data_IF_763350683777
#
_entry.id   IF_763350683777
#
_cell.length_a   1.000
_cell.length_b   1.000
_cell.length_c   1.000
_cell.angle_alpha   90.00
_cell.angle_beta   90.00
_cell.angle_gamma   90.00
#
_symmetry.space_group_name_H-M   'P 1'
#
loop_
_entity.id
_entity.type
_entity.pdbx_description
1 polymer ?
#
# COMPACT_ATOMS: atom_id res chain seq x y z
N UNK A 1 -27.73 11.97 1.63
CA UNK A 1 -27.60 11.53 3.28
C UNK A 1 -26.20 11.08 3.53
N UNK A 2 -26.02 11.51 4.84
CA UNK A 2 -24.55 11.52 4.83
C UNK A 2 -24.15 9.88 5.56
N UNK A 3 -23.78 8.96 4.97
CA UNK A 3 -23.75 7.52 4.90
C UNK A 3 -23.31 7.09 6.87
N UNK A 4 -23.10 7.93 7.68
CA UNK A 4 -22.42 7.84 8.73
C UNK A 4 -23.39 8.91 10.46
N UNK A 5 -24.05 9.96 9.82
CA UNK A 5 -24.01 10.49 10.63
C UNK A 5 -25.20 10.42 12.24
N UNK A 6 -25.89 8.98 12.32
CA UNK A 6 -26.70 8.82 13.41
C UNK A 6 -26.80 7.34 13.57
N UNK A 7 -25.76 6.81 13.92
CA UNK A 7 -26.30 5.63 14.67
C UNK A 7 -27.03 5.76 15.98
N UNK A 8 -28.30 4.95 16.08
CA UNK A 8 -28.93 4.70 17.24
C UNK A 8 -28.28 3.84 17.67
N UNK A 9 -27.67 4.42 19.03
CA UNK A 9 -27.43 3.13 20.26
C UNK A 9 -27.99 3.24 21.29
N UNK A 10 -29.04 2.21 21.61
CA UNK A 10 -29.73 2.36 22.81
C UNK A 10 -30.43 3.72 23.46
N UNK A 11 -31.73 3.74 23.00
CA UNK A 11 -32.59 4.68 23.10
C UNK A 11 -32.20 6.14 22.51
N UNK A 12 -32.30 7.35 23.36
CA UNK A 12 -32.23 8.55 23.20
C UNK A 12 -30.63 8.80 22.79
N UNK A 13 -29.87 8.03 23.22
CA UNK A 13 -28.60 8.60 23.25
C UNK A 13 -27.89 8.56 21.57
N UNK A 14 -28.14 9.57 20.85
CA UNK A 14 -27.44 9.43 19.37
C UNK A 14 -25.58 9.85 19.80
N UNK A 15 -25.46 8.62 19.13
CA UNK A 15 -23.70 8.92 19.16
C UNK A 15 -23.26 9.94 17.68
N UNK A 16 -23.30 11.12 17.74
CA UNK A 16 -22.50 11.74 16.36
C UNK A 16 -21.63 11.31 15.88
N UNK A 17 -21.33 10.18 15.02
CA UNK A 17 -20.26 9.85 14.43
C UNK A 17 -19.54 11.25 13.32
N UNK A 18 -17.96 10.98 13.34
CA UNK A 18 -17.41 12.50 12.46
C UNK A 18 -18.17 11.94 11.21
N UNK A 19 -18.25 13.22 10.61
CA UNK A 19 -18.60 13.27 9.16
C UNK A 19 -18.00 12.45 8.16
N UNK A 20 -18.44 11.95 6.81
CA UNK A 20 -17.88 10.90 6.16
C UNK A 20 -16.33 11.55 5.36
N UNK A 21 -16.34 12.77 5.56
CA UNK A 21 -15.42 13.36 4.82
C UNK A 21 -14.23 13.10 5.99
N UNK A 22 -14.23 13.09 6.87
CA UNK A 22 -13.36 13.22 7.69
C UNK A 22 -12.32 11.69 7.98
N UNK A 23 -13.56 10.57 8.03
CA UNK A 23 -13.43 8.84 8.22
C UNK A 23 -12.38 8.80 6.99
N UNK A 24 -12.99 9.00 5.81
CA UNK A 24 -12.55 8.60 4.03
C UNK A 24 -10.96 9.13 3.99
N UNK A 25 -10.66 10.08 5.18
CA UNK A 25 -9.08 10.79 5.02
C UNK A 25 -8.58 10.01 6.01
N UNK A 26 -9.19 9.21 7.07
CA UNK A 26 -8.36 8.06 7.66
C UNK A 26 -7.24 7.27 6.70
N UNK A 27 -8.13 6.13 6.11
CA UNK A 27 -7.13 5.57 5.22
C UNK A 27 -7.77 5.82 3.68
N UNK A 28 -7.10 5.82 2.78
CA UNK A 28 -7.37 5.98 1.28
C UNK A 28 -6.66 5.37 0.08
N UNK A 29 -7.28 4.48 -0.98
CA UNK A 29 -6.85 4.06 -1.94
C UNK A 29 -5.82 5.06 -2.87
N UNK A 30 -4.67 4.52 -3.22
CA UNK A 30 -3.70 5.58 -3.71
C UNK A 30 -3.79 4.74 -5.44
N UNK A 31 -3.74 5.39 -6.10
CA UNK A 31 -3.30 5.21 -7.78
C UNK A 31 -1.72 5.21 -8.13
N UNK A 32 -1.31 4.36 -8.36
CA UNK A 32 -0.47 4.40 -9.09
C UNK A 32 -0.58 4.59 -10.99
N UNK A 33 0.29 5.66 -11.58
CA UNK A 33 -0.11 5.95 -12.99
C UNK A 33 0.74 6.16 -13.38
N UNK A 34 1.02 5.07 -14.61
CA UNK A 34 2.54 5.48 -15.68
C UNK A 34 2.71 6.54 -15.76
N UNK A 35 2.13 7.44 -16.16
CA UNK A 35 2.75 9.38 -16.06
C UNK A 35 1.72 10.28 -15.37
N UNK A 36 2.07 11.49 -15.11
CA UNK A 36 1.26 12.29 -14.89
C UNK A 36 -0.08 12.74 -15.28
N UNK A 37 -0.82 12.85 -14.48
CA UNK A 37 -2.11 13.78 -15.24
C UNK A 37 -1.84 15.07 -16.32
N UNK A 38 -2.45 14.95 -17.15
CA UNK A 38 -2.70 16.27 -17.98
C UNK A 38 -3.39 16.94 -17.42
N UNK A 39 -4.84 17.01 -16.68
CA UNK A 39 -5.80 18.09 -16.54
C UNK A 39 -6.77 17.44 -18.08
N UNK A 40 -6.53 17.03 -18.13
CA UNK A 40 -7.99 16.44 -19.56
C UNK A 40 -8.93 15.10 -19.24
N UNK A 41 -10.06 15.32 -18.84
CA UNK A 41 -10.69 14.33 -18.04
C UNK A 41 -10.68 13.26 -19.37
N UNK A 42 -10.62 13.25 -20.41
CA UNK A 42 -11.13 11.82 -21.20
C UNK A 42 -9.64 10.90 -20.70
N UNK A 43 -8.12 11.86 -20.64
CA UNK A 43 -6.91 11.16 -21.25
C UNK A 43 -6.44 10.76 -19.46
N UNK A 44 -6.97 11.72 -18.47
CA UNK A 44 -6.91 11.43 -17.07
C UNK A 44 -7.69 10.41 -16.19
N UNK A 45 -9.12 10.46 -16.83
CA UNK A 45 -10.21 8.92 -16.58
C UNK A 45 -9.36 7.75 -17.38
N UNK A 46 -9.10 8.13 -18.36
CA UNK A 46 -8.66 6.43 -19.08
C UNK A 46 -7.44 5.90 -18.38
N UNK A 47 -6.17 7.01 -17.51
CA UNK A 47 -5.54 6.43 -16.67
C UNK A 47 -6.13 6.30 -15.43
N UNK A 48 -6.54 6.77 -15.02
CA UNK A 48 -7.01 6.18 -13.41
C UNK A 48 -8.17 4.60 -13.52
N UNK A 49 -8.92 4.43 -14.68
CA UNK A 49 -9.54 3.22 -14.65
C UNK A 49 -8.64 2.15 -15.29
N UNK A 50 -7.40 2.42 -15.95
CA UNK A 50 -6.33 1.82 -16.70
C UNK A 50 -5.53 0.74 -15.24
N UNK A 51 -5.11 2.15 -14.17
CA UNK A 51 -4.55 1.76 -13.52
C UNK A 51 -6.13 0.88 -12.09
N UNK A 52 -6.86 0.95 -11.90
CA UNK A 52 -7.31 0.30 -11.05
C UNK A 52 -7.88 -1.05 -11.93
N UNK A 53 -7.61 -1.33 -12.99
CA UNK A 53 -8.08 -2.14 -13.57
C UNK A 53 -6.60 -3.25 -13.71
N UNK A 54 -5.61 -2.57 -13.40
CA UNK A 54 -4.36 -3.33 -14.05
C UNK A 54 -3.84 -4.01 -12.28
N UNK A 55 -4.88 -3.42 -10.93
CA UNK A 55 -4.59 -3.49 -9.88
C UNK A 55 -3.40 -2.53 -9.39
N UNK A 56 -2.82 -1.47 -10.14
CA UNK A 56 -1.88 -0.85 -9.86
C UNK A 56 -2.05 0.43 -8.66
N UNK A 57 -2.02 -0.47 -7.46
CA UNK A 57 -3.15 0.80 -6.65
C UNK A 57 -2.57 -0.13 -5.00
N UNK A 58 -2.68 0.93 -4.32
CA UNK A 58 -2.38 0.47 -2.43
C UNK A 58 -3.35 1.45 -1.83
N UNK A 59 -3.52 0.71 -0.32
CA UNK A 59 -3.99 1.36 0.47
C UNK A 59 -3.18 2.06 1.81
N UNK A 60 -3.23 3.24 2.31
CA UNK A 60 -2.52 3.97 3.28
C UNK A 60 -3.78 4.83 3.93
N UNK A 61 -3.40 4.04 5.39
CA UNK A 61 -3.55 4.85 6.75
C UNK A 61 -2.93 6.17 6.84
N UNK A 62 -3.38 6.71 5.57
CA UNK A 62 -2.93 8.71 5.96
C UNK A 62 -2.47 9.31 7.34
N UNK A 63 -3.58 9.01 8.02
CA UNK A 63 -3.42 10.02 9.52
C UNK A 63 -2.06 8.96 9.89
N UNK A 64 -1.49 8.33 9.41
CA UNK A 64 -0.36 8.11 10.42
C UNK A 64 0.85 8.37 9.88
N UNK A 65 1.12 9.13 8.57
CA UNK A 65 1.47 9.46 7.59
C UNK A 65 1.16 9.77 6.14
N UNK A 66 1.46 10.60 5.44
CA UNK A 66 1.31 10.99 4.20
C UNK A 66 2.32 9.90 3.06
N UNK A 67 1.66 8.94 2.18
CA UNK A 67 2.46 7.98 2.00
C UNK A 67 2.75 8.53 0.32
N UNK A 68 2.74 9.69 -0.06
CA UNK A 68 2.94 10.24 -1.37
C UNK A 68 4.55 9.97 -1.60
N UNK A 69 4.66 8.63 -2.64
CA UNK A 69 5.85 8.42 -3.21
C UNK A 69 6.27 7.27 -2.88
N UNK A 70 5.21 6.45 -2.04
CA UNK A 70 5.32 4.82 -1.99
C UNK A 70 5.42 4.04 -3.28
N UNK A 71 6.17 3.05 -3.75
CA UNK A 71 6.14 2.18 -4.99
C UNK A 71 6.40 0.91 -4.10
N UNK A 72 5.97 0.21 -4.78
CA UNK A 72 6.87 -1.53 -4.58
C UNK A 72 6.68 -2.02 -6.10
N UNK A 73 7.51 -2.80 -6.66
CA UNK A 73 8.51 -2.99 -7.73
C UNK A 73 8.78 -3.87 -7.93
N UNK A 74 8.45 -4.91 -8.87
CA UNK A 74 9.70 -5.96 -9.43
C UNK A 74 10.47 -5.69 -10.67
N UNK A 75 11.57 -6.41 -10.55
CA UNK A 75 12.52 -6.33 -11.87
C UNK A 75 13.24 -7.55 -11.98
N UNK A 76 13.83 -8.44 -12.94
CA UNK A 76 14.48 -9.33 -13.16
C UNK A 76 15.26 -8.48 -14.71
N UNK A 77 16.17 -9.52 -15.48
CA UNK A 77 16.75 -9.36 -16.81
C UNK A 77 15.95 -9.39 -18.34
N UNK A 78 14.30 -9.85 -17.45
CA UNK A 78 13.45 -9.81 -18.57
C UNK A 78 12.52 -8.76 -18.52
N UNK A 79 12.59 -8.43 -17.32
CA UNK A 79 10.94 -7.44 -17.06
C UNK A 79 11.02 -6.47 -16.17
N UNK A 80 9.95 -5.54 -15.99
CA UNK A 80 10.09 -4.93 -14.79
C UNK A 80 8.52 -5.02 -14.31
N UNK A 81 7.81 -5.01 -13.29
CA UNK A 81 6.71 -5.28 -12.93
C UNK A 81 5.82 -4.02 -12.09
N UNK A 82 4.83 -3.44 -11.58
CA UNK A 82 4.31 -2.81 -10.03
C UNK A 82 3.30 -3.56 -9.75
N UNK A 83 3.03 -3.32 -8.54
CA UNK A 83 2.33 -3.88 -7.64
C UNK A 83 0.78 -3.85 -8.40
N UNK A 84 -0.22 -4.88 -8.54
CA UNK A 84 -0.69 -5.63 -9.44
C UNK A 84 -0.57 -5.99 -10.92
N UNK A 85 0.89 -6.37 -11.63
CA UNK A 85 1.21 -6.94 -12.47
C UNK A 85 1.50 -8.41 -12.13
N UNK A 86 2.30 -8.85 -13.16
CA UNK A 86 2.53 -10.41 -13.24
C UNK A 86 4.51 -10.13 -13.56
N UNK A 87 5.11 -11.01 -13.29
CA UNK A 87 5.96 -11.04 -13.70
C UNK A 87 6.70 -12.67 -13.90
N UNK A 88 7.61 -12.78 -14.88
CA UNK A 88 8.57 -14.42 -14.62
C UNK A 88 9.20 -14.14 -13.21
N UNK A 89 9.16 -15.48 -12.46
CA UNK A 89 10.02 -16.17 -11.71
C UNK A 89 11.37 -16.24 -12.03
N UNK A 90 12.06 -15.66 -11.88
CA UNK A 90 13.31 -16.00 -12.42
C UNK A 90 14.87 -15.54 -11.35
N UNK A 91 15.83 -16.28 -11.85
CA UNK A 91 17.26 -16.22 -10.86
C UNK A 91 17.40 -14.67 -10.68
N UNK A 92 17.78 -14.10 -9.51
CA UNK A 92 18.01 -12.67 -9.04
C UNK A 92 16.62 -11.75 -9.68
N UNK A 93 15.34 -12.15 -9.57
CA UNK A 93 14.43 -11.11 -9.60
C UNK A 93 14.28 -10.12 -7.96
N UNK A 94 14.13 -8.98 -8.30
CA UNK A 94 14.35 -8.07 -6.95
C UNK A 94 13.43 -7.28 -6.76
N UNK A 95 12.72 -7.69 -5.48
CA UNK A 95 11.92 -6.77 -5.41
C UNK A 95 11.91 -5.49 -4.40
N UNK A 96 11.33 -4.14 -4.83
CA UNK A 96 12.35 -2.84 -4.34
C UNK A 96 10.69 -2.28 -3.74
N UNK A 97 10.76 -1.65 -2.59
CA UNK A 97 10.22 -1.12 -2.17
C UNK A 97 10.43 0.52 -1.37
N UNK A 98 10.19 1.40 -1.91
CA UNK A 98 10.22 2.71 -1.71
C UNK A 98 9.37 3.38 -1.21
N UNK A 99 9.99 3.98 0.41
CA UNK A 99 9.01 4.47 1.48
C UNK A 99 8.80 6.21 1.01
N UNK A 100 8.48 6.92 1.41
CA UNK A 100 8.27 8.40 1.38
C UNK A 100 9.46 8.87 2.51
N UNK A 101 9.88 10.03 2.72
CA UNK A 101 10.79 10.61 3.66
C UNK A 101 10.02 10.67 4.93
N UNK A 102 9.03 10.90 5.56
CA UNK A 102 8.64 10.60 6.36
C UNK A 102 8.72 8.84 7.24
N UNK A 103 8.43 8.04 6.56
CA UNK A 103 8.88 7.12 6.92
C UNK A 103 10.23 6.65 7.72
N UNK A 104 11.11 7.34 8.12
CA UNK A 104 12.22 7.43 8.88
C UNK A 104 11.88 7.66 10.28
N UNK A 105 10.96 8.87 10.55
CA UNK A 105 10.64 9.80 11.78
C UNK A 105 9.40 8.96 12.20
N UNK A 106 8.61 7.65 11.70
CA UNK A 106 7.51 6.57 11.79
C UNK A 106 8.32 5.57 12.21
N UNK A 107 9.66 5.68 11.77
CA UNK A 107 10.31 4.03 12.13
C UNK A 107 10.02 2.94 11.22
N UNK A 108 9.24 3.45 10.34
CA UNK A 108 8.30 2.35 9.34
C UNK A 108 9.38 1.22 8.77
N UNK A 109 8.70 0.04 8.92
CA UNK A 109 9.31 -1.19 9.01
C UNK A 109 8.44 -1.68 7.32
N UNK A 110 9.10 -2.19 6.64
CA UNK A 110 8.70 -3.10 5.20
C UNK A 110 8.74 -4.77 6.24
N UNK A 111 7.42 -5.10 5.34
CA UNK A 111 7.40 -6.83 5.12
C UNK A 111 6.93 -7.39 4.09
N UNK A 112 7.75 -8.23 3.49
CA UNK A 112 7.26 -8.60 2.68
C UNK A 112 6.70 -10.40 2.60
N UNK A 113 5.44 -10.35 2.44
CA UNK A 113 4.69 -11.82 2.40
C UNK A 113 4.63 -12.33 0.81
N UNK A 114 5.00 -13.44 1.22
CA UNK A 114 4.83 -14.21 -0.16
C UNK A 114 3.88 -15.32 0.34
N UNK A 115 2.94 -15.59 -0.43
CA UNK A 115 1.58 -16.44 -0.42
C UNK A 115 0.83 -16.00 0.73
N UNK A 116 1.26 -14.79 1.65
CA UNK A 116 0.36 -14.95 2.60
C UNK A 116 1.52 -14.74 4.14
N UNK A 117 2.52 -15.27 3.79
CA UNK A 117 3.21 -15.70 4.80
C UNK A 117 5.20 -14.58 4.33
N UNK A 118 5.68 -13.80 5.72
CA UNK A 118 6.37 -13.13 5.68
C UNK A 118 7.64 -13.87 5.89
N UNK A 119 8.35 -13.56 4.46
CA UNK A 119 9.61 -14.15 3.97
C UNK A 119 10.60 -13.15 4.16
N UNK A 120 10.34 -11.90 4.61
CA UNK A 120 11.57 -10.85 4.56
C UNK A 120 10.38 -9.50 5.30
N UNK A 121 11.75 -8.91 6.43
CA UNK A 121 11.50 -7.45 6.59
C UNK A 121 12.32 -6.43 6.46
N UNK A 122 12.25 -5.26 6.57
CA UNK A 122 13.53 -4.27 6.51
C UNK A 122 14.07 -3.52 8.26
N UNK A 123 14.92 -2.74 7.95
CA UNK A 123 15.58 -2.34 9.30
C UNK A 123 14.53 -0.87 9.16
N UNK A 124 14.02 -0.99 10.49
CA UNK A 124 13.39 0.47 10.84
C UNK A 124 13.44 1.50 10.23
N UNK A 125 12.84 2.32 9.92
CA UNK A 125 12.83 3.61 8.76
C UNK A 125 13.83 3.46 7.78
N UNK A 126 14.24 2.53 7.20
CA UNK A 126 14.72 2.34 5.93
C UNK A 126 14.14 2.44 4.47
N UNK A 127 13.86 3.34 3.68
CA UNK A 127 13.54 4.47 3.45
C UNK A 127 13.27 3.27 1.78
N UNK A 128 14.52 2.02 1.36
CA UNK A 128 14.59 2.05 0.23
C UNK A 128 15.21 0.39 0.51
N UNK A 129 14.25 -0.74 0.61
CA UNK A 129 14.12 -1.59 1.07
C UNK A 129 14.41 -2.54 -0.23
N UNK A 130 15.28 -3.60 -0.51
CA UNK A 130 15.31 -5.06 -1.90
C UNK A 130 15.30 -5.95 -0.96
N UNK A 131 14.47 -6.76 -1.71
CA UNK A 131 14.26 -8.39 -1.39
C UNK A 131 14.78 -9.09 -2.84
N UNK A 132 15.56 -10.32 -2.62
CA UNK A 132 16.11 -11.26 -3.74
C UNK A 132 15.32 -12.35 -3.67
N UNK A 133 14.20 -13.02 -4.47
CA UNK A 133 13.64 -14.65 -4.43
C UNK A 133 13.25 -14.73 -6.24
N UNK A 134 13.40 -15.52 -6.52
CA UNK A 134 13.16 -16.46 -7.10
C UNK A 134 12.02 -17.26 -7.75
N UNK A 135 11.97 -17.66 -6.55
CA UNK A 135 10.50 -18.63 -6.61
C UNK A 135 8.85 -17.88 -6.84
N UNK A 136 8.20 -18.95 -7.72
CA UNK A 136 6.91 -18.36 -7.90
C UNK A 136 6.46 -17.84 -6.55
N UNK A 137 5.20 -16.86 -6.53
CA UNK A 137 4.10 -17.08 -5.37
C UNK A 137 3.54 -15.16 -5.80
N UNK A 138 2.75 -15.25 -4.76
CA UNK A 138 1.79 -13.93 -4.77
C UNK A 138 2.84 -12.75 -3.78
N UNK A 139 3.52 -11.73 -3.77
CA UNK A 139 4.34 -11.21 -3.31
C UNK A 139 3.43 -10.21 -3.13
N UNK A 140 3.18 -9.99 -1.54
CA UNK A 140 2.14 -8.41 -1.21
C UNK A 140 3.52 -7.81 0.01
N UNK A 141 3.28 -6.41 0.03
CA UNK A 141 3.78 -5.21 1.30
C UNK A 141 2.69 -4.86 1.87
N UNK A 142 4.07 -5.28 3.22
CA UNK A 142 2.75 -3.89 4.46
C UNK A 142 4.17 -3.34 5.22
N UNK A 143 3.68 -2.41 5.10
CA UNK A 143 4.63 -1.28 6.14
C UNK A 143 3.22 -0.84 7.31
N UNK A 144 4.58 -1.33 7.93
CA UNK A 144 4.11 -1.05 10.01
C UNK A 144 4.93 -0.14 10.62
N UNK A 145 4.61 0.71 11.71
CA UNK A 145 4.83 1.37 12.54
C UNK A 145 4.47 1.67 13.73
N UNK A 146 5.07 1.85 14.61
CA UNK A 146 4.84 2.17 16.37
C UNK A 146 4.04 3.22 16.81
N UNK A 147 2.59 3.23 17.04
CA UNK A 147 2.34 4.22 17.36
C UNK A 147 1.84 3.77 18.71
N UNK A 148 2.17 5.83 19.44
CA UNK A 148 2.02 5.29 20.57
C UNK A 148 0.02 5.26 21.48
N UNK A 149 0.14 4.48 22.38
CA UNK A 149 -0.89 4.70 23.05
C UNK A 149 -1.06 5.52 24.16
N UNK A 150 -2.35 5.95 24.72
CA UNK A 150 -2.23 6.94 25.69
C UNK A 150 -2.02 6.44 26.94
N UNK A 151 -2.46 4.99 27.18
CA UNK A 151 -2.49 4.55 28.34
C UNK A 151 -1.44 2.41 28.84
N UNK A 152 -0.96 2.61 27.85
CA UNK A 152 -0.53 0.81 27.36
C UNK A 152 0.72 0.81 26.67
N UNK A 153 1.27 0.34 26.30
CA UNK A 153 2.36 -0.21 25.38
C UNK A 153 2.49 0.00 24.01
N UNK A 154 3.03 1.01 23.28
CA UNK A 154 2.98 1.00 21.91
C UNK A 154 2.67 -0.07 21.22
N UNK A 155 1.47 0.52 20.23
CA UNK A 155 0.77 -0.37 19.54
C UNK A 155 1.30 -0.80 17.84
N UNK A 156 1.78 -1.68 17.35
CA UNK A 156 2.21 -1.83 15.76
C UNK A 156 0.72 -1.13 15.05
N UNK A 157 0.89 -0.57 14.27
CA UNK A 157 -0.28 -0.32 12.89
C UNK A 157 0.36 -0.03 11.84
N UNK A 158 -0.70 -0.82 10.92
CA UNK A 158 -0.09 -1.11 9.42
C UNK A 158 -0.60 0.29 8.91
N UNK A 159 0.42 1.00 8.39
CA UNK A 159 0.50 2.15 7.73
C UNK A 159 -0.03 1.71 5.75
N UNK A 160 0.92 1.27 5.50
CA UNK A 160 0.17 0.52 4.13
C UNK A 160 0.26 -0.75 3.80
N UNK A 161 -0.74 -0.80 3.06
CA UNK A 161 -0.84 -2.11 2.06
C UNK A 161 -1.44 -1.93 0.71
N UNK A 162 -0.23 -3.06 0.36
CA UNK A 162 0.30 -2.71 -1.28
C UNK A 162 -0.90 -3.90 -2.01
N UNK A 163 -0.92 -3.57 -3.44
CA UNK A 163 -1.22 -4.58 -4.18
C UNK A 163 -0.37 -5.45 -4.58
N UNK A 164 -0.62 -6.97 -4.80
CA UNK A 164 0.66 -7.82 -4.80
C UNK A 164 1.21 -7.79 -6.39
N UNK A 165 2.37 -8.21 -6.18
CA UNK A 165 2.74 -8.88 -7.46
C UNK A 165 3.10 -9.90 -7.82
N UNK A 166 2.71 -10.39 -9.16
CA UNK A 166 2.44 -12.26 -9.18
C UNK A 166 3.91 -12.70 -9.76
N UNK A 167 4.43 -13.32 -8.98
CA UNK A 167 5.62 -14.23 -9.59
C UNK A 167 5.45 -15.72 -10.26
N UNK A 168 5.35 -15.55 -11.10
CA UNK A 168 4.84 -16.98 -12.26
C UNK A 168 5.74 -17.52 -12.62
N UNK A 169 5.49 -19.14 -12.66
CA UNK A 169 6.61 -19.42 -13.41
C UNK A 169 6.64 -19.75 -14.97
N UNK A 170 5.83 -19.19 -15.67
CA UNK A 170 5.64 -18.96 -17.10
C UNK A 170 4.75 -17.27 -17.12
N UNK A 171 5.56 -16.73 -18.43
CA UNK A 171 5.02 -15.38 -18.79
C UNK A 171 3.97 -15.85 -19.56
N UNK A 172 2.63 -14.64 -19.35
CA UNK A 172 1.07 -15.12 -20.05
C UNK A 172 1.51 -14.20 -21.04
#
# INVERSE_FOLDING_TARGET
ADLHQAIELWGEEKMVFPPAEDVMRIARNHIVSARPFSGEFTADSALVYGAIRAGHLYVAVDVLGDSTGFMFKASNREAEAWMGDEIRAAPGTRYTVELPANARRLEAVVRVLRNGIEVAQSAAGQRVYHYVDDRPGVYRVEVTTMVPTAFGPDREMTWIYANPIYARDTAV
#
